data_IF_640657097751
#
_entry.id   IF_640657097751
#
_cell.length_a   1.000
_cell.length_b   1.000
_cell.length_c   1.000
_cell.angle_alpha   90.00
_cell.angle_beta   90.00
_cell.angle_gamma   90.00
#
_symmetry.space_group_name_H-M   'P 1'
#
loop_
_entity.id
_entity.type
_entity.pdbx_description
1 polymer ?
#
# COMPACT_ATOMS: atom_id res chain seq x y z
N UNK A 1 40.09 -6.46 -17.35
CA UNK A 1 39.02 -4.92 -17.09
C UNK A 1 37.79 -5.37 -18.56
N UNK A 2 36.38 -5.70 -17.30
CA UNK A 2 35.74 -5.70 -18.41
C UNK A 2 34.32 -5.54 -17.09
N UNK A 3 34.23 -4.10 -16.74
CA UNK A 3 33.36 -3.90 -16.03
C UNK A 3 32.26 -3.98 -16.46
N UNK A 4 31.06 -4.88 -16.85
CA UNK A 4 29.99 -4.98 -17.33
C UNK A 4 28.88 -4.84 -16.01
N UNK A 5 28.82 -3.03 -15.42
CA UNK A 5 28.29 -2.50 -14.34
C UNK A 5 27.04 -2.87 -14.55
N UNK A 6 25.63 -3.16 -14.90
CA UNK A 6 24.84 -3.19 -15.43
C UNK A 6 24.02 -1.46 -14.60
N UNK A 7 23.41 -1.28 -15.75
CA UNK A 7 22.92 -0.11 -15.61
C UNK A 7 22.05 -0.13 -14.22
N UNK A 8 22.02 0.34 -13.64
CA UNK A 8 21.19 0.36 -12.20
C UNK A 8 20.17 2.09 -12.44
N UNK A 9 19.43 1.39 -13.17
CA UNK A 9 18.14 3.03 -13.88
C UNK A 9 16.93 1.72 -13.56
N UNK A 10 16.64 0.29 -13.60
CA UNK A 10 15.44 -0.38 -13.18
C UNK A 10 15.23 0.17 -11.80
N UNK A 11 16.33 -0.07 -10.96
CA UNK A 11 15.74 -0.19 -9.49
C UNK A 11 15.22 0.92 -8.58
N UNK A 12 15.34 1.95 -8.65
CA UNK A 12 14.88 3.11 -8.65
C UNK A 12 13.14 3.52 -8.54
N UNK A 13 13.05 3.20 -10.08
CA UNK A 13 11.62 3.10 -10.27
C UNK A 13 10.80 2.56 -9.15
N UNK A 14 11.19 0.97 -9.57
CA UNK A 14 10.45 0.12 -8.99
C UNK A 14 9.99 0.16 -7.51
N UNK A 15 11.39 0.51 -6.92
CA UNK A 15 11.58 0.54 -5.73
C UNK A 15 10.49 2.06 -5.08
N UNK A 16 10.88 3.33 -5.95
CA UNK A 16 9.51 4.12 -5.51
C UNK A 16 7.77 3.73 -6.09
N UNK A 17 7.85 2.99 -6.99
CA UNK A 17 6.39 2.07 -6.86
C UNK A 17 6.27 1.18 -5.88
N UNK A 18 7.15 0.86 -5.05
CA UNK A 18 6.66 -0.12 -4.03
C UNK A 18 6.65 0.38 -2.81
N UNK A 19 7.12 1.91 -2.69
CA UNK A 19 6.87 2.62 -1.54
C UNK A 19 5.79 3.70 -1.96
N UNK A 20 5.22 3.88 -2.78
CA UNK A 20 4.11 4.40 -3.15
C UNK A 20 2.45 3.36 -2.83
N UNK A 21 2.76 1.94 -3.14
CA UNK A 21 1.98 1.01 -2.93
C UNK A 21 1.44 0.94 -1.42
N UNK A 22 2.68 0.69 -0.75
CA UNK A 22 2.89 0.44 0.89
C UNK A 22 2.16 1.87 1.68
N UNK A 23 2.67 3.09 1.26
CA UNK A 23 2.30 4.42 1.95
C UNK A 23 0.38 4.13 1.62
N UNK A 24 0.41 4.28 0.43
CA UNK A 24 -1.12 4.01 0.44
C UNK A 24 -2.32 3.04 0.84
N UNK A 25 -1.37 1.36 0.96
CA UNK A 25 -2.03 0.86 2.01
C UNK A 25 -2.16 0.83 3.35
N UNK A 26 -0.82 1.38 4.30
CA UNK A 26 -1.01 2.56 5.05
C UNK A 26 -1.66 3.10 5.62
N UNK A 27 -2.18 4.29 5.09
CA UNK A 27 -3.19 5.27 4.66
C UNK A 27 -4.41 4.37 5.04
N UNK A 28 -4.53 3.77 3.99
CA UNK A 28 -5.89 2.94 3.85
C UNK A 28 -6.25 2.42 5.38
N UNK A 29 -5.02 1.40 5.77
CA UNK A 29 -5.61 1.08 7.60
C UNK A 29 -5.94 1.86 8.52
N UNK A 30 -5.29 2.99 8.37
CA UNK A 30 -5.34 4.04 9.65
C UNK A 30 -6.59 5.00 9.12
N UNK A 31 -7.53 4.90 7.85
CA UNK A 31 -8.84 5.94 8.07
C UNK A 31 -8.37 6.72 7.21
N UNK A 32 -6.98 7.29 6.98
CA UNK A 32 -6.70 9.07 6.45
C UNK A 32 -6.81 8.87 4.99
N UNK A 33 -7.41 8.15 4.46
CA UNK A 33 -7.37 7.79 2.85
C UNK A 33 -8.67 8.22 2.28
N UNK A 34 -8.78 9.11 1.61
CA UNK A 34 -9.96 10.13 0.55
C UNK A 34 -10.27 8.83 -0.31
N UNK A 35 -11.80 8.53 -0.69
CA UNK A 35 -12.08 7.16 -0.93
C UNK A 35 -12.34 7.94 -2.36
N UNK A 36 -12.49 8.87 -2.87
CA UNK A 36 -12.40 9.23 -4.64
C UNK A 36 -10.79 9.04 -4.73
N UNK A 37 -10.14 9.98 -4.41
CA UNK A 37 -8.67 10.03 -4.84
C UNK A 37 -7.98 8.18 -4.82
N UNK A 38 -8.60 7.57 -3.46
CA UNK A 38 -7.75 5.77 -3.16
C UNK A 38 -8.47 4.90 -4.36
N UNK A 39 -9.84 5.52 -5.34
CA UNK A 39 -10.35 4.90 -6.26
C UNK A 39 -9.42 4.50 -6.98
N UNK A 40 -8.94 6.20 -7.81
CA UNK A 40 -8.27 6.34 -8.88
C UNK A 40 -6.63 6.04 -8.60
N UNK A 41 -5.81 6.05 -7.54
CA UNK A 41 -4.94 5.60 -6.73
C UNK A 41 -4.96 3.79 -7.29
N UNK A 42 -6.01 3.71 -6.78
CA UNK A 42 -6.19 1.54 -6.69
C UNK A 42 -6.24 1.57 -8.17
N UNK A 43 -6.96 1.89 -9.40
CA UNK A 43 -6.78 1.62 -10.87
C UNK A 43 -6.07 1.63 -11.53
N UNK A 44 -4.75 2.78 -10.95
CA UNK A 44 -3.13 2.71 -11.54
C UNK A 44 -2.82 1.57 -10.70
N UNK A 45 -2.16 1.32 -9.73
CA UNK A 45 -1.80 0.06 -8.77
C UNK A 45 -1.96 -1.44 -9.56
N UNK A 46 -3.45 -1.53 -9.30
CA UNK A 46 -3.55 -2.30 -10.19
C UNK A 46 -3.85 -2.83 -11.38
N UNK A 47 -3.53 -1.62 -11.91
CA UNK A 47 -3.05 -1.48 -13.56
C UNK A 47 -1.67 -1.69 -14.17
N UNK A 48 -0.49 -1.59 -13.50
CA UNK A 48 0.73 -1.01 -13.33
C UNK A 48 1.48 -2.35 -12.70
N UNK A 49 1.01 -2.36 -11.49
CA UNK A 49 1.54 -3.20 -10.11
C UNK A 49 1.87 -4.69 -10.73
N UNK A 50 2.76 -5.51 -10.26
CA UNK A 50 2.78 -6.63 -10.12
C UNK A 50 1.67 -7.30 -9.41
N UNK A 51 1.03 -8.53 -9.14
CA UNK A 51 0.32 -8.63 -8.32
C UNK A 51 1.15 -9.62 -6.96
N UNK A 52 2.36 -9.89 -7.03
CA UNK A 52 2.88 -10.13 -5.97
C UNK A 52 3.39 -8.84 -5.35
N UNK A 53 3.72 -7.99 -5.93
CA UNK A 53 4.29 -6.83 -5.53
C UNK A 53 3.07 -5.75 -4.55
N UNK A 54 1.66 -6.41 -4.63
CA UNK A 54 1.09 -5.33 -4.00
C UNK A 54 0.55 -6.51 -2.61
N UNK A 55 0.80 -7.86 -2.84
CA UNK A 55 0.80 -8.82 -2.31
C UNK A 55 1.41 -8.66 -0.57
N UNK A 56 2.90 -8.70 -1.43
CA UNK A 56 4.16 -8.35 -0.51
C UNK A 56 3.84 -7.17 0.31
N UNK A 57 3.86 -6.14 -0.08
CA UNK A 57 3.38 -4.48 0.27
C UNK A 57 2.20 -4.83 1.44
N UNK A 58 0.92 -5.30 1.31
CA UNK A 58 0.18 -5.74 1.88
C UNK A 58 0.30 -6.29 3.22
N UNK A 59 1.30 -7.56 2.93
CA UNK A 59 1.78 -8.68 3.89
C UNK A 59 2.54 -8.26 5.27
N UNK A 60 3.53 -6.89 4.45
CA UNK A 60 4.33 -6.44 5.24
C UNK A 60 3.76 -5.60 6.31
N UNK A 61 2.87 -4.49 5.94
CA UNK A 61 1.73 -3.44 6.30
C UNK A 61 1.10 -4.14 7.43
N UNK A 62 0.52 -5.37 6.98
CA UNK A 62 -0.57 -5.80 8.25
C UNK A 62 0.10 -6.33 9.20
N UNK A 63 1.52 -6.69 8.72
CA UNK A 63 1.96 -7.86 10.20
C UNK A 63 3.13 -6.93 10.96
N UNK A 64 3.66 -5.66 10.09
CA UNK A 64 4.49 -4.37 11.20
C UNK A 64 3.86 -3.63 11.85
N UNK A 65 2.73 -3.40 12.06
CA UNK A 65 2.07 -1.88 12.39
C UNK A 65 1.01 -2.47 13.40
N UNK A 66 1.16 -3.96 13.73
CA UNK A 66 -0.20 -4.50 14.97
C UNK A 66 -1.44 -3.83 14.80
N UNK A 67 -2.39 -4.05 14.01
CA UNK A 67 -3.47 -3.30 13.59
C UNK A 67 -4.59 -4.36 14.67
N UNK A 68 -4.87 -3.07 15.26
CA UNK A 68 -5.79 -3.54 16.72
C UNK A 68 -7.14 -3.54 15.31
N UNK A 69 -7.62 -4.78 15.51
CA UNK A 69 -9.35 -4.88 14.91
C UNK A 69 -9.95 -3.96 15.33
N UNK A 70 -10.65 -2.84 14.77
CA UNK A 70 -11.45 -1.43 14.76
C UNK A 70 -12.59 -2.35 15.60
N UNK A 71 -12.82 -2.42 17.13
CA UNK A 71 -14.02 -2.78 17.59
C UNK A 71 -15.43 -2.09 16.65
N UNK A 72 -16.20 -3.49 15.68
CA UNK A 72 -17.51 -2.96 15.92
C UNK A 72 -18.13 -2.29 16.62
N UNK A 73 -18.38 -0.82 16.24
CA UNK A 73 -19.02 0.24 17.35
C UNK A 73 -19.84 -1.07 18.45
N UNK A 74 -19.29 -1.71 19.68
CA UNK A 74 -20.04 -2.30 20.82
C UNK A 74 -20.57 -0.73 21.38
N UNK A 75 -21.63 -0.23 21.33
CA UNK A 75 -22.27 1.18 21.88
C UNK A 75 -22.26 2.55 21.10
N UNK A 76 -23.23 2.48 19.91
CA UNK A 76 -23.66 3.69 19.55
C UNK A 76 -24.60 3.07 19.82
N UNK A 77 -25.10 4.03 21.48
CA UNK A 77 -26.78 3.68 21.78
C UNK A 77 -27.47 5.36 21.46
N UNK A 78 -27.07 5.75 20.21
CA UNK A 78 -26.86 6.83 19.80
C UNK A 78 -28.09 6.58 18.13
N UNK A 79 -28.31 5.75 17.67
CA UNK A 79 -29.42 4.94 16.73
C UNK A 79 -30.63 4.53 17.94
N UNK A 80 -31.24 5.90 18.35
CA UNK A 80 -32.84 5.99 18.99
C UNK A 80 -33.29 6.45 18.04
#
# INVERSE_FOLDING_TARGET
MNDNKPCIKGTKAAENEKNEIRNHIHRQIQGKSDQVRSKEIWQRILAQADPMSIANALSEQLTHFNYQEVPSCKKCNCCC
#
